data_IF_558878335063
#
_entry.id   IF_558878335063
#
_cell.length_a   1.000
_cell.length_b   1.000
_cell.length_c   1.000
_cell.angle_alpha   90.00
_cell.angle_beta   90.00
_cell.angle_gamma   90.00
#
_symmetry.space_group_name_H-M   'P 1'
#
loop_
_entity.id
_entity.type
_entity.pdbx_description
1 polymer ?
#
# COMPACT_ATOMS: atom_id res chain seq x y z
N UNK A 1 10.59 -6.43 -19.40
CA UNK A 1 10.58 -5.69 -18.09
C UNK A 1 10.32 -6.10 -17.01
N UNK A 2 10.88 -5.49 -16.26
CA UNK A 2 10.49 -6.32 -14.85
C UNK A 2 10.89 -5.74 -13.22
N UNK A 3 10.36 -5.85 -12.00
CA UNK A 3 10.36 -4.82 -11.30
C UNK A 3 11.57 -6.14 -10.21
N UNK A 4 12.48 -5.74 -9.44
CA UNK A 4 13.12 -6.34 -8.53
C UNK A 4 12.29 -6.62 -7.25
N UNK A 5 12.00 -7.83 -6.46
CA UNK A 5 11.42 -8.49 -5.46
C UNK A 5 12.63 -8.10 -4.12
N UNK A 6 12.76 -6.93 -2.93
CA UNK A 6 13.24 -7.33 -1.82
C UNK A 6 12.02 -7.52 -1.05
N UNK A 7 12.49 -8.84 -0.12
CA UNK A 7 11.82 -9.03 0.88
C UNK A 7 12.56 -9.83 2.22
N UNK A 8 12.25 -9.86 3.00
CA UNK A 8 12.23 -11.22 3.98
C UNK A 8 11.69 -12.37 4.33
N UNK A 9 12.09 -13.29 4.37
CA UNK A 9 11.85 -14.90 4.49
C UNK A 9 11.09 -15.26 5.50
N UNK A 10 10.90 -14.79 6.64
CA UNK A 10 10.14 -14.21 8.33
C UNK A 10 8.86 -14.20 7.83
N UNK A 11 8.13 -13.84 6.95
CA UNK A 11 6.83 -13.58 6.62
C UNK A 11 6.37 -14.67 6.06
N UNK A 12 4.52 -14.25 6.19
CA UNK A 12 3.65 -15.68 5.29
C UNK A 12 3.88 -15.38 4.16
N UNK A 13 4.04 -16.40 3.53
CA UNK A 13 4.13 -16.65 1.99
C UNK A 13 3.36 -15.99 1.32
N UNK A 14 1.63 -16.80 1.72
CA UNK A 14 0.62 -15.83 1.19
C UNK A 14 0.20 -14.35 0.91
N UNK A 15 0.93 -14.04 2.28
CA UNK A 15 1.08 -11.98 2.40
C UNK A 15 1.75 -11.70 1.21
N UNK A 16 3.24 -12.38 1.08
CA UNK A 16 4.05 -11.72 -0.31
C UNK A 16 3.57 -11.82 -1.08
N UNK A 17 3.05 -13.10 -1.84
CA UNK A 17 1.83 -12.87 -2.97
C UNK A 17 0.69 -12.18 -3.25
N UNK A 18 0.28 -12.34 -2.26
CA UNK A 18 -0.80 -11.12 -2.09
C UNK A 18 -0.56 -9.61 -2.24
N UNK A 19 0.74 -9.34 -1.57
CA UNK A 19 1.41 -7.86 -2.09
C UNK A 19 1.70 -8.45 -3.56
N UNK A 20 2.26 -8.69 -4.27
CA UNK A 20 2.42 -8.77 -5.75
C UNK A 20 1.70 -8.51 -6.84
N UNK A 21 0.51 -9.09 -6.11
CA UNK A 21 -0.84 -9.12 -7.12
C UNK A 21 -1.41 -8.00 -6.54
N UNK A 22 -1.41 -7.70 -5.36
CA UNK A 22 -1.59 -6.44 -5.18
C UNK A 22 -1.26 -5.17 -5.88
N UNK A 23 0.51 -5.00 -5.87
CA UNK A 23 1.60 -3.93 -6.53
C UNK A 23 0.94 -3.88 -7.87
N UNK A 24 0.53 -5.60 -8.82
CA UNK A 24 0.59 -5.10 -10.29
C UNK A 24 -0.68 -4.60 -10.13
N UNK A 25 -1.92 -5.06 -9.34
CA UNK A 25 -3.37 -4.35 -9.56
C UNK A 25 -3.20 -2.82 -9.85
N UNK A 26 -2.60 -2.08 -8.50
CA UNK A 26 -2.66 -0.33 -8.48
C UNK A 26 -1.70 -0.41 -9.55
N UNK A 27 -0.45 -1.06 -9.99
CA UNK A 27 0.31 -0.12 -11.33
C UNK A 27 -0.80 -0.37 -12.38
N UNK A 28 -1.44 -1.14 -12.65
CA UNK A 28 -2.43 -1.72 -13.50
C UNK A 28 -2.06 -1.91 -14.59
N UNK A 29 -0.51 -3.25 -14.24
CA UNK A 29 -0.01 -3.91 -15.23
C UNK A 29 -0.98 -4.84 -15.45
N UNK A 30 -0.83 -5.64 -16.65
CA UNK A 30 -1.62 -6.66 -17.49
C UNK A 30 -1.05 -7.92 -16.52
N UNK A 31 -1.89 -8.97 -16.43
CA UNK A 31 -1.48 -10.09 -15.53
C UNK A 31 -0.04 -10.98 -16.43
N UNK A 32 0.02 -11.04 -17.68
CA UNK A 32 1.03 -11.44 -18.51
C UNK A 32 2.46 -9.97 -18.51
N UNK A 33 2.05 -8.77 -18.36
CA UNK A 33 3.02 -8.04 -18.43
C UNK A 33 4.08 -7.55 -16.93
N UNK A 34 3.29 -8.30 -16.03
CA UNK A 34 4.07 -8.35 -14.78
C UNK A 34 5.11 -9.41 -14.36
N UNK A 35 6.53 -8.97 -15.00
CA UNK A 35 7.77 -9.93 -14.18
C UNK A 35 8.32 -9.53 -12.72
N UNK A 36 8.03 -10.15 -12.19
CA UNK A 36 8.99 -9.95 -11.20
C UNK A 36 10.48 -10.80 -10.61
N UNK A 37 11.24 -10.34 -10.58
CA UNK A 37 12.83 -11.08 -9.96
C UNK A 37 12.97 -10.88 -8.71
N UNK A 38 12.74 -12.71 -8.23
CA UNK A 38 12.61 -12.61 -6.67
C UNK A 38 14.25 -13.37 -6.71
N UNK A 39 14.84 -13.24 -5.41
CA UNK A 39 15.96 -13.52 -5.01
C UNK A 39 15.67 -15.64 -4.98
N UNK A 40 15.15 -15.63 -4.19
CA UNK A 40 14.74 -17.24 -3.85
C UNK A 40 14.46 -17.92 -5.00
N UNK A 41 13.62 -18.14 -6.19
CA UNK A 41 13.43 -18.37 -7.34
C UNK A 41 14.50 -18.18 -8.67
N UNK A 42 15.03 -17.02 -8.10
CA UNK A 42 16.23 -16.76 -9.35
C UNK A 42 17.53 -17.10 -9.23
N UNK A 43 17.90 -17.32 -8.05
CA UNK A 43 19.44 -17.19 -7.64
C UNK A 43 19.67 -19.32 -7.74
N UNK A 44 20.86 -19.75 -7.95
CA UNK A 44 21.10 -20.88 -7.41
C UNK A 44 21.35 -21.36 -6.04
N UNK A 45 19.92 -21.18 -5.30
CA UNK A 45 20.32 -21.66 -3.68
C UNK A 45 21.05 -22.47 -3.54
N UNK A 46 22.02 -23.69 -4.21
CA UNK A 46 22.57 -24.63 -3.95
C UNK A 46 24.01 -24.28 -4.14
N UNK A 47 24.33 -23.06 -4.86
CA UNK A 47 25.70 -22.99 -5.03
C UNK A 47 25.72 -21.19 -5.31
N UNK A 48 24.74 -20.69 -3.64
CA UNK A 48 24.80 -19.44 -3.43
C UNK A 48 26.26 -18.50 -3.02
N UNK A 49 27.09 -19.38 -3.02
CA UNK A 49 28.47 -18.50 -3.12
C UNK A 49 29.25 -18.26 -4.33
N UNK A 50 28.79 -19.01 -5.60
CA UNK A 50 29.54 -18.70 -7.09
C UNK A 50 28.19 -17.42 -7.58
N UNK A 51 26.64 -17.16 -6.91
CA UNK A 51 26.12 -16.20 -6.88
C UNK A 51 26.27 -14.77 -6.53
N UNK A 52 27.05 -14.96 -5.68
CA UNK A 52 27.71 -13.87 -5.05
C UNK A 52 29.24 -13.34 -5.44
N UNK A 53 29.75 -14.12 -6.23
CA UNK A 53 31.02 -14.06 -6.74
C UNK A 53 32.26 -13.37 -6.10
N UNK A 54 33.46 -12.41 -6.19
CA UNK A 54 34.50 -12.41 -5.46
C UNK A 54 33.93 -10.70 -4.88
N UNK A 55 33.11 -9.96 -5.93
CA UNK A 55 32.66 -8.42 -5.32
C UNK A 55 31.25 -8.83 -4.95
N UNK A 56 30.65 -8.42 -4.17
CA UNK A 56 29.00 -8.20 -3.91
C UNK A 56 28.27 -7.89 -4.97
N UNK A 57 29.56 -7.20 -5.85
CA UNK A 57 28.49 -6.14 -7.39
C UNK A 57 28.78 -7.33 -8.25
N UNK A 58 29.72 -8.20 -8.53
CA UNK A 58 29.45 -9.02 -9.26
C UNK A 58 28.24 -10.28 -9.03
N UNK A 59 27.33 -10.21 -8.01
CA UNK A 59 26.36 -11.10 -7.46
C UNK A 59 24.85 -10.68 -8.47
N UNK A 60 24.45 -11.91 -9.07
CA UNK A 60 22.97 -11.75 -9.56
C UNK A 60 22.17 -11.01 -9.25
N UNK A 61 21.91 -10.51 -7.79
CA UNK A 61 21.22 -9.40 -7.16
C UNK A 61 21.41 -7.87 -7.78
N UNK A 62 22.84 -7.84 -7.94
CA UNK A 62 23.27 -6.48 -8.05
C UNK A 62 23.27 -6.31 -9.60
N UNK A 63 23.20 -7.87 -10.19
CA UNK A 63 22.72 -7.34 -11.41
C UNK A 63 21.87 -6.76 -11.77
N UNK A 64 20.62 -7.54 -11.65
CA UNK A 64 19.40 -7.71 -11.87
C UNK A 64 18.58 -6.24 -11.43
N UNK A 65 19.47 -6.11 -10.38
CA UNK A 65 18.71 -4.47 -9.91
C UNK A 65 19.53 -3.66 -10.38
N UNK A 66 20.65 -2.91 -11.13
CA UNK A 66 20.60 -2.40 -12.13
C UNK A 66 21.00 -2.87 -13.49
N UNK A 67 20.10 -4.00 -13.64
CA UNK A 67 19.86 -4.00 -15.42
C UNK A 67 18.97 -2.97 -15.70
N UNK A 68 19.26 -2.66 -17.26
CA UNK A 68 18.19 -1.25 -17.93
C UNK A 68 16.80 -1.69 -17.79
N UNK A 69 16.59 -3.15 -18.04
CA UNK A 69 14.96 -3.44 -18.32
C UNK A 69 14.16 -3.65 -16.53
N UNK A 70 15.31 -3.85 -15.49
CA UNK A 70 14.52 -3.29 -14.13
C UNK A 70 14.09 -1.97 -14.16
N UNK A 71 12.69 -1.83 -13.90
CA UNK A 71 12.01 -0.47 -13.37
C UNK A 71 11.47 0.05 -12.49
N UNK A 72 11.51 -0.84 -10.85
CA UNK A 72 12.21 -0.58 -9.59
C UNK A 72 12.02 -1.45 -8.97
N UNK A 73 12.33 -1.40 -7.49
CA UNK A 73 12.15 -2.10 -6.58
C UNK A 73 11.25 -2.16 -5.59
N UNK A 74 10.52 -3.50 -5.44
CA UNK A 74 9.21 -3.44 -4.63
C UNK A 74 9.77 -4.47 -3.79
N UNK A 75 9.46 -3.60 -2.19
CA UNK A 75 10.30 -3.97 -1.33
C UNK A 75 8.67 -4.29 -0.60
N UNK A 76 8.42 -5.41 -0.40
CA UNK A 76 7.18 -6.44 0.40
C UNK A 76 7.50 -6.18 2.05
N UNK A 77 7.11 -5.21 2.40
CA UNK A 77 7.14 -4.64 3.99
C UNK A 77 5.90 -5.47 4.63
N UNK A 78 5.99 -6.16 6.09
CA UNK A 78 5.29 -6.27 7.18
C UNK A 78 4.96 -5.10 7.88
N UNK A 79 4.11 -5.34 9.06
CA UNK A 79 3.35 -4.02 9.95
C UNK A 79 4.27 -4.47 11.23
N UNK A 80 5.46 -5.25 10.58
CA UNK A 80 6.96 -5.38 11.88
C UNK A 80 8.01 -4.55 11.41
N UNK A 81 7.62 -4.03 9.37
CA UNK A 81 9.00 -3.40 8.76
C UNK A 81 10.46 -4.27 8.47
N UNK A 82 10.18 -5.95 9.10
CA UNK A 82 11.11 -6.78 8.97
C UNK A 82 12.23 -6.86 7.85
N UNK A 83 12.24 -6.38 6.67
CA UNK A 83 12.83 -6.43 5.72
C UNK A 83 13.90 -5.27 5.99
N UNK A 84 13.28 -4.17 6.35
CA UNK A 84 14.50 -3.11 6.94
C UNK A 84 15.10 -3.30 7.81
N UNK A 85 14.67 -4.48 8.44
CA UNK A 85 15.96 -4.66 9.95
C UNK A 85 17.27 -5.72 9.06
N UNK A 86 16.99 -5.89 7.85
CA UNK A 86 17.83 -7.42 7.25
C UNK A 86 18.85 -6.68 6.54
N UNK A 87 20.28 -6.77 6.37
CA UNK A 87 21.30 -6.27 5.92
C UNK A 87 20.91 -6.85 4.41
N UNK A 88 20.54 -7.50 3.85
CA UNK A 88 20.27 -7.97 2.34
C UNK A 88 19.41 -7.15 1.77
N UNK A 89 18.46 -7.13 2.58
CA UNK A 89 17.46 -5.83 1.92
C UNK A 89 17.49 -4.14 2.14
N UNK A 90 18.24 -4.09 2.74
CA UNK A 90 18.75 -2.37 2.63
C UNK A 90 20.06 -2.79 1.78
N UNK A 91 21.01 -3.83 1.61
CA UNK A 91 21.43 -3.65 0.20
C UNK A 91 20.90 -3.48 -0.93
N UNK A 92 19.93 -4.11 -1.21
CA UNK A 92 18.89 -3.66 -2.39
C UNK A 92 18.03 -2.12 -1.74
N UNK A 93 18.42 -1.89 -0.85
CA UNK A 93 17.57 -0.69 -0.96
C UNK A 93 18.65 0.72 -0.87
N UNK A 94 19.86 0.11 -0.69
CA UNK A 94 20.74 0.83 -1.12
C UNK A 94 21.51 1.05 -3.37
N UNK A 95 21.16 0.17 -3.07
CA UNK A 95 21.43 -0.36 -5.14
C UNK A 95 20.52 0.56 -5.44
N UNK A 96 19.28 0.66 -5.10
CA UNK A 96 17.90 1.11 -5.63
C UNK A 96 18.40 2.56 -5.22
N UNK A 97 18.55 3.38 -3.99
CA UNK A 97 18.82 5.05 -4.05
C UNK A 97 19.74 4.88 -5.23
N UNK A 98 20.68 4.53 -5.53
CA UNK A 98 21.90 4.74 -6.35
C UNK A 98 21.58 4.73 -7.46
N UNK A 99 20.17 3.78 -8.77
CA UNK A 99 20.50 4.06 -9.09
C UNK A 99 19.11 5.03 -9.78
N UNK A 100 18.34 5.19 -8.44
CA UNK A 100 16.88 6.04 -8.56
C UNK A 100 17.88 7.35 -8.96
N UNK A 101 18.74 7.82 -7.97
CA UNK A 101 19.67 9.13 -8.40
C UNK A 101 20.13 9.13 -9.88
N UNK A 102 19.97 8.53 -11.00
CA UNK A 102 20.61 8.43 -12.12
C UNK A 102 19.86 8.10 -12.91
N UNK A 103 18.58 7.28 -13.04
CA UNK A 103 18.19 6.85 -14.02
C UNK A 103 16.31 7.57 -13.59
N UNK A 104 16.14 8.67 -14.41
CA UNK A 104 14.48 9.15 -14.06
C UNK A 104 13.36 8.32 -14.36
N UNK A 105 13.79 6.69 -15.32
CA UNK A 105 12.27 6.43 -15.65
C UNK A 105 12.36 5.45 -14.64
N UNK A 106 13.50 5.09 -14.06
CA UNK A 106 13.17 4.05 -12.53
C UNK A 106 12.20 4.55 -11.45
N UNK A 107 11.48 3.35 -11.13
CA UNK A 107 10.72 3.71 -10.11
C UNK A 107 10.76 3.88 -9.01
N UNK A 108 12.26 3.56 -8.63
CA UNK A 108 12.72 3.66 -7.14
C UNK A 108 12.16 2.71 -6.31
N UNK A 109 12.62 3.05 -5.02
CA UNK A 109 11.87 1.91 -4.10
C UNK A 109 10.23 1.85 -3.85
N UNK A 110 10.20 1.48 -4.02
CA UNK A 110 7.83 0.72 -4.07
C UNK A 110 7.34 -0.08 -2.96
N UNK A 111 7.28 0.49 -0.88
CA UNK A 111 7.17 0.29 -0.02
C UNK A 111 5.27 -0.77 -0.27
N UNK A 112 5.51 -1.94 -0.73
CA UNK A 112 4.52 -2.42 -0.84
C UNK A 112 3.90 -3.50 0.35
N UNK A 113 2.35 -4.01 0.73
CA UNK A 113 1.77 -4.40 1.17
C UNK A 113 0.48 -5.09 0.83
N UNK A 114 -0.30 -6.34 1.89
CA UNK A 114 -1.48 -6.83 1.09
C UNK A 114 -2.26 -5.73 1.15
N UNK A 115 -2.48 -4.54 1.65
CA UNK A 115 -3.48 -3.32 1.02
C UNK A 115 -3.11 -2.72 0.02
N UNK A 116 -2.11 -2.57 -0.17
CA UNK A 116 -1.12 -1.64 -1.17
C UNK A 116 0.05 -0.90 -1.15
N UNK A 117 0.18 -0.39 -2.35
CA UNK A 117 1.37 0.59 -2.65
C UNK A 117 1.62 1.66 -1.90
N UNK A 118 2.75 1.41 -0.64
CA UNK A 118 2.13 3.00 0.70
C UNK A 118 2.94 4.62 -0.63
N UNK A 119 3.65 4.47 -1.13
CA UNK A 119 4.37 5.13 -2.26
C UNK A 119 3.17 5.64 -3.21
N UNK A 120 2.29 5.22 -3.42
CA UNK A 120 0.75 5.67 -4.34
C UNK A 120 -0.12 6.05 -3.21
N UNK A 121 -0.02 6.22 -2.39
CA UNK A 121 -1.14 6.80 -1.48
C UNK A 121 -2.31 5.54 -0.97
N UNK A 122 -1.83 4.59 -1.48
CA UNK A 122 -2.54 3.23 -1.80
C UNK A 122 -2.20 2.43 -0.65
N UNK A 123 -3.42 1.63 0.70
CA UNK A 123 -3.10 0.74 1.43
C UNK A 123 -3.97 1.39 2.61
N UNK A 124 -3.39 0.94 3.87
CA UNK A 124 -4.09 0.82 5.19
C UNK A 124 -3.27 1.91 5.98
N UNK A 125 -3.85 3.43 6.53
CA UNK A 125 -3.48 4.60 7.00
C UNK A 125 -2.67 3.85 7.91
N UNK A 126 -3.51 3.59 9.27
CA UNK A 126 -2.91 3.19 10.28
C UNK A 126 -1.76 2.03 10.11
N UNK A 127 -1.61 1.02 9.31
CA UNK A 127 -0.45 0.30 8.90
C UNK A 127 0.84 1.46 8.38
N UNK A 128 0.63 1.78 7.56
CA UNK A 128 1.82 3.27 7.07
C UNK A 128 2.06 3.97 8.31
N UNK A 129 1.24 4.81 8.90
CA UNK A 129 1.97 5.30 10.36
C UNK A 129 2.52 4.33 11.19
N UNK A 130 2.42 2.93 11.55
CA UNK A 130 2.92 1.94 12.03
C UNK A 130 4.30 1.97 11.85
N UNK A 131 4.28 1.71 9.94
CA UNK A 131 5.85 1.42 9.54
C UNK A 131 6.35 2.41 9.67
N UNK A 132 5.90 3.65 9.39
CA UNK A 132 6.97 5.20 9.85
C UNK A 132 7.32 5.22 10.92
N UNK A 133 6.78 5.01 11.72
CA UNK A 133 7.06 4.94 13.45
C UNK A 133 8.48 4.00 13.87
N UNK A 134 8.18 2.97 13.13
CA UNK A 134 9.42 2.00 13.03
C UNK A 134 10.46 2.29 12.15
N UNK A 135 10.15 2.74 10.95
CA UNK A 135 11.18 3.37 10.17
C UNK A 135 12.27 4.78 10.88
N UNK A 136 11.18 5.49 11.47
CA UNK A 136 11.87 6.80 11.97
C UNK A 136 13.11 6.75 13.08
N UNK A 137 13.74 5.30 13.23
CA UNK A 137 14.47 5.01 14.27
C UNK A 137 15.43 3.89 13.19
N UNK A 138 15.24 3.27 12.11
CA UNK A 138 15.98 2.36 11.27
C UNK A 138 17.22 3.04 10.91
N UNK A 139 17.93 2.23 11.18
CA UNK A 139 19.75 2.70 11.47
C UNK A 139 20.18 1.57 10.65
N UNK A 140 20.57 1.50 9.14
CA UNK A 140 21.43 0.30 8.58
C UNK A 140 22.38 -0.66 9.18
N UNK A 141 22.93 0.27 10.44
CA UNK A 141 23.91 -0.12 11.52
C UNK A 141 23.71 -1.17 12.18
N UNK A 142 22.24 -0.99 12.38
CA UNK A 142 21.88 -2.09 13.46
C UNK A 142 21.14 -3.33 12.56
N UNK A 143 21.56 -3.24 11.25
CA UNK A 143 20.75 -4.52 10.44
C UNK A 143 21.49 -5.73 11.29
N UNK A 144 20.40 -6.95 10.76
CA UNK A 144 20.67 -8.23 11.23
C UNK A 144 21.21 -9.00 10.37
N UNK A 145 22.31 -9.99 10.15
CA UNK A 145 22.29 -10.90 9.42
C UNK A 145 22.37 -12.10 9.31
N UNK A 146 22.29 -13.44 9.24
CA UNK A 146 22.20 -14.59 9.65
C UNK A 146 23.55 -15.03 9.98
N UNK A 147 24.55 -14.48 8.57
CA UNK A 147 25.58 -14.84 8.72
C UNK A 147 26.34 -13.48 8.98
N UNK A 148 27.24 -13.34 9.84
CA UNK A 148 27.88 -11.86 10.59
C UNK A 148 28.52 -11.65 8.94
N UNK A 149 29.94 -12.52 8.49
CA UNK A 149 30.56 -11.85 7.77
C UNK A 149 29.50 -11.18 6.55
N UNK A 150 28.26 -11.35 6.04
CA UNK A 150 27.79 -10.57 5.14
C UNK A 150 27.52 -9.59 5.60
N UNK A 151 26.99 -9.19 7.33
CA UNK A 151 26.78 -7.78 7.53
C UNK A 151 28.57 -6.98 7.08
N UNK A 152 29.31 -7.57 7.62
CA UNK A 152 30.57 -6.35 7.24
C UNK A 152 31.07 -6.25 5.77
N UNK A 153 30.66 -7.51 5.07
CA UNK A 153 30.43 -6.88 3.61
C UNK A 153 29.58 -6.11 2.98
N UNK A 154 28.31 -5.94 3.64
CA UNK A 154 27.56 -5.32 2.72
C UNK A 154 27.55 -3.63 3.70
N UNK A 155 28.28 -3.64 4.78
CA UNK A 155 28.07 -2.18 5.38
C UNK A 155 29.46 -1.67 4.86
N UNK A 156 30.65 -2.53 4.32
CA UNK A 156 31.36 -2.02 3.94
C UNK A 156 31.49 -1.21 2.69
N UNK A 157 30.64 -2.40 1.59
CA UNK A 157 30.38 -1.52 -0.08
C UNK A 157 29.56 -0.67 0.35
N UNK A 158 28.24 -0.05 1.57
CA UNK A 158 27.67 0.75 1.77
C UNK A 158 28.71 1.62 2.13
N UNK A 159 29.17 1.81 2.69
CA UNK A 159 30.37 2.88 3.31
C UNK A 159 31.03 3.70 2.24
N UNK A 160 31.40 3.04 0.90
CA UNK A 160 32.05 3.62 -0.31
C UNK A 160 31.10 4.01 -1.25
N UNK A 161 29.55 3.55 -0.99
CA UNK A 161 28.73 4.59 -1.72
C UNK A 161 29.05 5.85 -1.49
N UNK A 162 28.18 7.04 -2.70
CA UNK A 162 28.09 8.60 -2.03
C UNK A 162 26.94 9.02 -1.01
N UNK A 163 28.03 9.48 0.17
CA UNK A 163 26.85 9.82 1.52
C UNK A 163 27.16 8.55 2.41
N UNK A 164 27.42 7.40 1.75
CA UNK A 164 27.72 6.52 3.20
C UNK A 164 26.21 5.60 3.36
N UNK A 165 26.24 5.09 4.63
CA UNK A 165 25.09 4.82 5.46
C UNK A 165 24.13 6.05 5.91
N UNK A 166 24.21 7.15 5.93
CA UNK A 166 23.70 8.39 6.07
C UNK A 166 22.58 8.73 5.22
N UNK A 167 23.52 8.72 3.96
CA UNK A 167 22.13 8.28 2.76
C UNK A 167 21.07 7.60 2.76
N UNK A 168 21.43 6.68 2.53
CA UNK A 168 20.70 5.13 2.50
C UNK A 168 19.25 5.41 3.72
N UNK A 169 19.82 5.72 4.55
CA UNK A 169 19.38 5.77 5.90
C UNK A 169 18.32 7.15 5.38
N UNK A 170 18.55 8.28 4.81
CA UNK A 170 17.58 9.57 4.80
C UNK A 170 16.74 9.23 3.39
N UNK A 171 17.22 8.37 2.13
CA UNK A 171 16.37 7.87 1.33
C UNK A 171 15.59 7.02 1.47
N UNK A 172 15.35 6.03 2.38
CA UNK A 172 14.42 5.12 2.92
C UNK A 172 13.55 6.08 3.80
N UNK A 173 14.02 6.84 4.68
CA UNK A 173 13.00 7.75 5.51
C UNK A 173 12.12 8.55 4.92
N UNK A 174 12.88 9.16 3.70
CA UNK A 174 12.48 9.93 2.52
C UNK A 174 11.46 10.06 1.88
N UNK A 175 11.73 8.17 1.66
CA UNK A 175 10.84 7.51 0.86
C UNK A 175 8.96 6.81 1.64
N UNK A 176 9.29 6.78 3.15
CA UNK A 176 8.19 6.75 3.74
C UNK A 176 7.55 7.95 4.13
N UNK A 177 8.05 9.09 4.46
CA UNK A 177 7.51 9.99 4.77
C UNK A 177 6.57 10.78 3.28
N UNK A 178 7.37 10.43 2.51
CA UNK A 178 6.35 10.67 0.94
C UNK A 178 5.43 10.08 0.68
N UNK A 179 5.31 8.71 0.94
CA UNK A 179 4.51 7.81 1.40
C UNK A 179 3.20 8.17 1.92
N UNK A 180 3.60 8.77 2.99
CA UNK A 180 2.48 9.04 4.39
C UNK A 180 1.93 10.12 3.77
N UNK A 181 2.45 11.42 3.08
CA UNK A 181 2.47 12.17 2.88
C UNK A 181 1.21 11.98 2.03
N UNK A 182 1.40 10.99 0.71
CA UNK A 182 0.24 10.66 -0.15
C UNK A 182 -0.56 10.07 -0.07
N UNK A 183 -0.57 9.33 0.72
CA UNK A 183 -1.83 8.88 1.38
C UNK A 183 -2.91 9.79 2.29
N UNK A 184 -1.80 10.86 3.31
CA UNK A 184 -2.76 10.91 3.70
C UNK A 184 -3.76 12.34 3.08
N UNK A 185 -2.95 12.81 1.74
CA UNK A 185 -3.67 13.66 0.44
C UNK A 185 -4.74 12.56 0.04
N UNK A 186 -4.69 11.13 -0.18
CA UNK A 186 -5.68 10.31 -0.96
C UNK A 186 -6.63 10.27 0.31
N UNK A 187 -6.32 10.26 1.32
CA UNK A 187 -7.42 10.39 2.13
C UNK A 187 -8.22 11.29 2.69
N UNK A 188 -7.61 12.19 2.57
CA UNK A 188 -8.30 13.79 2.65
C UNK A 188 -9.88 13.71 1.17
N UNK A 189 -8.82 13.52 0.12
CA UNK A 189 -10.16 13.72 -0.68
C UNK A 189 -10.72 12.71 -1.21
N UNK A 190 -10.82 11.43 -0.29
CA UNK A 190 -11.97 10.49 0.24
C UNK A 190 -13.14 10.62 1.00
N UNK A 191 -12.05 11.40 2.55
CA UNK A 191 -12.96 11.69 3.15
C UNK A 191 -13.83 13.02 2.45
N UNK A 192 -13.35 13.76 1.82
CA UNK A 192 -14.10 14.86 1.42
C UNK A 192 -15.57 14.68 0.29
N UNK A 193 -15.22 13.61 -0.49
CA UNK A 193 -15.67 13.11 -1.14
C UNK A 193 -17.19 12.14 -0.45
N UNK A 194 -17.12 11.51 0.00
CA UNK A 194 -18.16 11.08 1.13
C UNK A 194 -19.15 12.47 1.54
N UNK A 195 -18.19 13.46 2.71
CA UNK A 195 -18.96 14.29 2.91
C UNK A 195 -19.68 15.09 1.87
N UNK A 196 -19.11 15.48 0.95
CA UNK A 196 -20.07 16.05 -0.09
C UNK A 196 -21.04 15.16 -0.76
N UNK A 197 -20.96 13.65 -1.13
CA UNK A 197 -22.20 12.78 -1.22
C UNK A 197 -23.08 12.55 -0.14
N UNK A 198 -22.69 12.65 1.09
CA UNK A 198 -24.11 12.58 1.85
C UNK A 198 -24.47 13.86 2.19
N UNK A 199 -24.08 15.05 1.89
CA UNK A 199 -24.35 16.01 1.71
C UNK A 199 -25.67 16.40 0.61
N UNK A 200 -25.50 15.89 -0.54
CA UNK A 200 -26.10 15.91 -1.46
C UNK A 200 -27.54 14.73 -1.57
N UNK A 201 -27.25 13.48 -0.88
CA UNK A 201 -28.02 12.46 -0.41
C UNK A 201 -29.46 13.11 0.34
N UNK A 202 -28.75 13.92 1.45
CA UNK A 202 -29.54 14.93 2.33
C UNK A 202 -30.60 15.66 1.76
N UNK A 203 -30.01 16.25 0.93
CA UNK A 203 -30.64 17.68 0.28
C UNK A 203 -31.54 17.00 -0.71
N UNK A 204 -31.15 15.69 -2.15
CA UNK A 204 -32.18 14.86 -2.10
C UNK A 204 -33.30 14.65 -1.83
N UNK A 205 -33.14 14.12 -0.21
CA UNK A 205 -34.23 13.26 0.27
C UNK A 205 -35.01 14.73 1.09
N UNK A 206 -34.55 15.47 1.43
CA UNK A 206 -35.46 16.87 1.76
C UNK A 206 -36.44 17.50 0.61
N UNK A 207 -35.92 17.40 -0.87
CA UNK A 207 -36.61 17.81 -2.05
C UNK A 207 -37.70 17.09 -2.10
N UNK A 208 -37.47 15.64 -2.23
CA UNK A 208 -38.69 14.68 -2.33
C UNK A 208 -39.79 14.69 -1.34
N UNK A 209 -38.95 15.04 -0.06
CA UNK A 209 -40.29 15.18 0.84
C UNK A 209 -41.03 16.60 0.79
N UNK A 210 -40.52 17.90 0.42
CA UNK A 210 -41.20 18.87 -0.12
C UNK A 210 -42.54 18.82 -1.22
N UNK A 211 -41.80 17.70 -2.81
CA UNK A 211 -42.60 17.75 -3.36
C UNK A 211 -44.13 17.14 -2.64
N UNK A 212 -43.73 15.93 -2.19
CA UNK A 212 -44.88 15.35 -1.64
C UNK A 212 -45.83 16.10 -0.62
N UNK A 213 -45.41 17.00 -0.19
CA UNK A 213 -46.12 17.80 0.93
C UNK A 213 -46.83 18.59 0.34
N UNK A 214 -46.44 19.09 -0.99
CA UNK A 214 -46.90 20.35 -1.99
C UNK A 214 -48.32 19.06 -2.76
N UNK A 215 -48.21 17.89 -3.00
CA UNK A 215 -49.39 17.56 -3.71
C UNK A 215 -50.07 16.90 -2.78
N UNK A 216 -50.46 17.20 -1.67
CA UNK A 216 -51.21 16.68 -0.49
C UNK A 216 -51.74 17.89 0.10
N UNK A 217 -52.25 19.42 -0.34
CA UNK A 217 -53.14 20.12 -0.15
C UNK A 217 -54.73 19.79 -0.28
N UNK A 218 -55.53 19.97 0.43
CA UNK A 218 -57.10 19.73 0.26
C UNK A 218 -57.21 20.45 -0.38
N UNK A 219 -58.11 19.97 -1.53
CA UNK A 219 -59.27 20.62 -2.60
C UNK A 219 -60.00 21.47 -1.52
N UNK A 220 -60.48 22.74 -1.65
CA UNK A 220 -61.46 23.45 -1.01
C UNK A 220 -62.66 23.06 -2.14
N UNK A 221 -63.83 22.45 -1.37
CA UNK A 221 -64.57 22.11 -2.24
C UNK A 221 -65.10 21.27 -2.24
N UNK A 222 -66.38 20.89 -1.18
CA UNK A 222 -67.90 21.24 -0.47
C UNK A 222 -67.60 20.97 0.64
N UNK A 223 -68.49 22.03 1.47
CA UNK A 223 -69.69 21.62 3.01
C UNK A 223 -70.45 20.62 1.94
N UNK A 224 -70.74 19.81 2.30
CA UNK A 224 -72.21 19.21 2.90
C UNK A 224 -72.70 18.38 3.98
N UNK A 225 -73.35 18.25 4.48
CA UNK A 225 -74.18 17.32 5.43
C UNK A 225 -74.37 15.81 5.03
N UNK A 226 -73.77 15.13 6.39
CA UNK A 226 -74.42 14.04 7.02
C UNK A 226 -73.33 12.85 6.15
N UNK A 227 -72.68 11.63 7.19
CA UNK A 227 -73.68 10.49 7.82
C UNK A 227 -72.98 9.74 8.34
N UNK A 228 -73.68 9.38 9.45
CA UNK A 228 -73.23 8.35 10.73
C UNK A 228 -72.80 7.12 10.21
N UNK A 229 -71.51 6.28 11.00
CA UNK A 229 -71.25 5.39 11.34
C UNK A 229 -70.01 4.26 10.63
N UNK A 230 -69.27 3.74 10.79
CA UNK A 230 -68.94 2.72 11.82
C UNK A 230 -67.39 2.64 12.32
N UNK A 231 -67.25 2.37 13.53
CA UNK A 231 -65.63 1.44 14.05
C UNK A 231 -65.77 0.51 13.66
N UNK A 232 -64.37 0.48 12.98
CA UNK A 232 -63.14 -0.77 12.93
C UNK A 232 -62.27 -0.66 13.24
N UNK A 233 -62.00 -1.27 14.58
CA UNK A 233 -60.51 -1.71 15.03
C UNK A 233 -60.05 -2.51 14.05
N UNK A 234 -58.87 -1.90 13.67
CA UNK A 234 -57.73 -2.96 13.40
C UNK A 234 -56.01 -2.59 13.57
N UNK A 235 -56.07 -3.48 14.25
CA UNK A 235 -54.24 -3.15 15.15
C UNK A 235 -53.56 -3.94 14.18
N UNK A 236 -52.42 -3.14 13.67
CA UNK A 236 -51.01 -4.05 13.13
C UNK A 236 -50.04 -3.55 13.72
N UNK A 237 -49.23 -4.32 15.00
CA UNK A 237 -48.36 -4.17 15.50
C UNK A 237 -47.23 -4.68 14.11
N UNK A 238 -46.03 -4.27 14.44
CA UNK A 238 -44.93 -5.09 14.07
C UNK A 238 -44.60 -6.26 13.34
N UNK A 239 -43.81 -5.71 12.48
CA UNK A 239 -42.88 -7.01 12.29
C UNK A 239 -41.77 -6.52 11.68
N UNK A 240 -40.63 -6.94 12.53
CA UNK A 240 -39.08 -6.85 12.53
C UNK A 240 -38.69 -7.48 11.45
N UNK A 241 -37.38 -7.45 10.66
CA UNK A 241 -36.64 -7.24 9.43
C UNK A 241 -35.89 -8.57 10.31
N UNK A 242 -35.28 -9.23 9.44
CA UNK A 242 -34.71 -10.97 10.00
C UNK A 242 -33.47 -10.42 9.04
N UNK A 243 -32.03 -10.22 9.66
CA UNK A 243 -30.90 -10.30 8.16
C UNK A 243 -30.56 -11.89 9.29
N UNK A 244 -30.43 -12.27 7.54
CA UNK A 244 -30.05 -13.53 7.63
C UNK A 244 -27.98 -13.37 7.93
N UNK A 245 -27.61 -14.47 8.42
CA UNK A 245 -26.14 -15.06 8.56
C UNK A 245 -25.75 -15.89 7.40
#
# INVERSE_FOLDING_TARGET
MFLFVSHSWGGRFKDFVDTLVRHAATMRLASFDAAYWICTFSNNQWEVAEEMGIDIKDSSFYFALQHKTCRGTVMVINDNALPLERIWCLFEAATTCERDQVDETFHGLLLCNTAGVLNHGTGDMDIAIQIARRLMHVDLRNAQASVAADKQVVLSMVDKMEGGLGSINGYVRSGIRSALMQMHVAFEQDFNKVVLALSRSAKELVSLLSEHSLEMEPRKGDLDESTALSERSYSHEDKLMRVYV
#
